data_IF_002300135966
#
_entry.id   IF_002300135966
#
_cell.length_a   1.000
_cell.length_b   1.000
_cell.length_c   1.000
_cell.angle_alpha   90.00
_cell.angle_beta   90.00
_cell.angle_gamma   90.00
#
_symmetry.space_group_name_H-M   'P 1'
#
loop_
_entity.id
_entity.type
_entity.pdbx_description
1 polymer ?
#
# COMPACT_ATOMS: atom_id res chain seq x y z
N UNK A 1 44.31 18.02 49.41
CA UNK A 1 43.73 18.38 48.27
C UNK A 1 42.84 18.33 47.58
N UNK A 2 41.94 19.20 46.62
CA UNK A 2 40.90 19.76 46.49
C UNK A 2 40.62 18.42 45.39
N UNK A 3 39.52 17.53 45.88
CA UNK A 3 38.85 16.43 44.67
C UNK A 3 37.37 17.30 44.38
N UNK A 4 37.80 18.23 43.42
CA UNK A 4 36.78 19.21 42.63
C UNK A 4 36.09 18.52 41.69
N UNK A 5 36.56 17.80 41.63
CA UNK A 5 36.15 16.83 40.18
C UNK A 5 34.56 16.02 40.48
N UNK A 6 33.32 16.40 39.92
CA UNK A 6 32.34 15.55 40.10
C UNK A 6 31.93 14.65 39.00
N UNK A 7 33.29 14.74 37.82
CA UNK A 7 33.06 13.66 36.90
C UNK A 7 33.91 12.43 37.70
N UNK A 8 33.55 11.21 37.08
CA UNK A 8 34.48 10.01 37.12
C UNK A 8 33.60 9.08 36.09
N UNK A 9 35.25 8.24 35.32
CA UNK A 9 35.06 7.29 34.51
C UNK A 9 33.74 6.34 34.78
N UNK A 10 33.35 6.20 36.23
CA UNK A 10 32.54 5.19 36.76
C UNK A 10 31.48 5.85 37.58
N UNK A 11 29.91 5.31 37.54
CA UNK A 11 29.45 5.43 38.48
C UNK A 11 29.50 5.21 39.66
N UNK A 12 29.31 6.46 40.50
CA UNK A 12 29.65 6.54 41.94
C UNK A 12 28.16 7.19 42.19
N UNK A 13 28.43 7.22 44.10
CA UNK A 13 27.20 7.37 44.18
C UNK A 13 26.53 8.39 44.01
N UNK A 14 27.04 9.60 44.07
CA UNK A 14 27.08 10.86 43.07
C UNK A 14 25.31 10.77 41.82
N UNK A 15 25.59 9.86 41.29
CA UNK A 15 24.83 9.79 39.94
C UNK A 15 24.00 8.49 40.79
N UNK A 16 24.06 7.54 41.29
CA UNK A 16 22.97 7.13 41.71
C UNK A 16 22.28 8.06 42.40
N UNK A 17 22.30 9.04 43.41
CA UNK A 17 21.68 10.06 43.95
C UNK A 17 20.52 11.03 42.96
N UNK A 18 21.58 11.70 41.83
CA UNK A 18 20.87 12.28 40.80
C UNK A 18 20.03 11.56 40.12
N UNK A 19 20.30 9.93 39.52
CA UNK A 19 19.24 9.29 39.11
C UNK A 19 17.82 8.86 39.59
N UNK A 20 18.27 8.51 41.19
CA UNK A 20 17.49 8.30 42.18
C UNK A 20 15.59 9.42 41.95
N UNK A 21 16.66 10.98 41.98
CA UNK A 21 15.80 11.85 41.70
C UNK A 21 15.11 12.08 40.72
N UNK A 22 15.67 11.95 39.18
CA UNK A 22 15.36 12.03 38.47
C UNK A 22 14.20 10.91 37.85
N UNK A 23 14.34 9.80 38.45
CA UNK A 23 13.53 8.64 38.26
C UNK A 23 12.19 8.77 39.18
N UNK A 24 12.47 9.52 39.84
CA UNK A 24 11.01 10.57 41.04
C UNK A 24 10.28 11.18 40.50
N UNK A 25 11.19 12.01 40.05
CA UNK A 25 10.04 13.03 38.98
C UNK A 25 9.50 12.69 37.82
N UNK A 26 10.19 11.29 37.36
CA UNK A 26 8.97 11.00 35.90
C UNK A 26 7.85 10.45 36.71
N UNK A 27 8.21 9.62 38.14
CA UNK A 27 7.04 8.95 38.56
C UNK A 27 6.14 9.57 39.25
N UNK A 28 6.09 11.07 39.89
CA UNK A 28 5.20 11.97 40.02
C UNK A 28 4.75 12.88 38.98
N UNK A 29 5.22 13.12 38.06
CA UNK A 29 4.84 14.63 36.94
C UNK A 29 5.14 13.50 35.31
N UNK A 30 5.17 11.96 34.88
CA UNK A 30 5.39 11.71 34.24
C UNK A 30 3.72 10.81 33.73
N UNK A 31 3.58 11.26 32.35
CA UNK A 31 2.44 10.80 31.97
C UNK A 31 2.55 9.29 31.54
N UNK A 32 1.93 8.35 31.77
CA UNK A 32 1.44 7.16 31.72
C UNK A 32 1.32 6.62 29.80
N UNK A 33 2.31 6.34 29.62
CA UNK A 33 2.51 5.45 28.35
C UNK A 33 3.00 3.43 27.94
N UNK A 34 1.98 3.72 27.18
CA UNK A 34 1.64 2.19 26.86
C UNK A 34 2.63 1.96 25.52
N UNK A 35 3.59 0.87 25.75
CA UNK A 35 4.83 0.83 25.24
C UNK A 35 4.49 -0.56 24.19
N UNK A 36 4.27 -0.84 23.31
CA UNK A 36 3.97 -2.49 22.39
C UNK A 36 5.74 -2.60 21.94
N UNK A 37 5.74 -3.42 22.42
CA UNK A 37 7.30 -4.00 22.55
C UNK A 37 7.64 -4.11 21.10
N UNK A 38 8.34 -3.97 20.13
CA UNK A 38 8.83 -4.81 19.14
C UNK A 38 10.04 -5.60 19.36
N UNK A 39 9.97 -7.00 18.71
CA UNK A 39 10.33 -8.34 18.62
C UNK A 39 11.28 -8.72 17.95
N UNK A 40 10.99 -8.46 16.63
CA UNK A 40 11.52 -8.57 15.33
C UNK A 40 10.40 -9.08 14.06
N UNK A 41 10.93 -9.54 13.21
CA UNK A 41 9.69 -10.00 12.38
C UNK A 41 9.18 -11.11 12.34
N UNK A 42 8.49 -11.47 12.06
CA UNK A 42 7.60 -12.35 12.45
C UNK A 42 8.22 -13.98 11.31
N UNK A 43 8.13 -14.50 11.57
CA UNK A 43 8.67 -15.94 11.34
C UNK A 43 7.88 -16.49 10.01
N UNK A 44 8.24 -16.20 8.65
CA UNK A 44 7.73 -16.78 7.66
C UNK A 44 7.37 -18.22 7.39
N UNK A 45 8.41 -19.16 7.74
CA UNK A 45 8.53 -20.31 7.63
C UNK A 45 9.58 -20.99 7.28
N UNK A 46 9.76 -21.81 6.56
CA UNK A 46 11.22 -22.69 5.76
C UNK A 46 10.37 -21.41 4.09
N UNK A 47 11.93 -21.09 3.75
CA UNK A 47 11.71 -20.42 2.75
C UNK A 47 13.12 -21.38 2.13
N UNK A 48 13.12 -21.03 0.66
CA UNK A 48 14.03 -22.02 -0.30
C UNK A 48 14.69 -20.33 -0.69
N UNK A 49 14.49 -19.43 -0.39
CA UNK A 49 14.60 -18.00 -1.12
C UNK A 49 15.83 -17.43 -0.04
N UNK A 50 17.12 -17.49 -0.75
CA UNK A 50 18.63 -16.79 0.59
C UNK A 50 18.03 -15.83 0.87
N UNK A 51 17.43 -15.19 0.24
CA UNK A 51 17.36 -13.34 0.78
C UNK A 51 16.28 -13.26 1.71
N UNK A 52 15.38 -14.43 1.88
CA UNK A 52 14.67 -14.54 3.05
C UNK A 52 15.07 -15.31 4.20
N UNK A 53 15.88 -14.81 5.22
CA UNK A 53 16.90 -15.74 5.68
C UNK A 53 15.40 -16.50 6.83
N UNK A 54 15.85 -17.57 7.29
CA UNK A 54 15.33 -18.42 8.70
C UNK A 54 15.65 -18.16 9.78
N UNK A 55 15.58 -17.41 10.64
CA UNK A 55 16.36 -17.29 12.30
C UNK A 55 15.40 -18.39 12.92
N UNK A 56 16.61 -19.19 13.71
CA UNK A 56 16.36 -19.85 14.78
C UNK A 56 15.28 -19.54 16.19
N UNK A 57 15.98 -18.05 16.28
CA UNK A 57 15.46 -17.59 17.37
C UNK A 57 14.79 -15.57 16.81
N UNK A 58 14.05 -15.70 17.47
CA UNK A 58 13.03 -14.19 17.20
C UNK A 58 13.88 -13.43 17.56
N UNK A 59 14.87 -12.30 17.31
CA UNK A 59 15.48 -11.14 17.74
C UNK A 59 15.34 -9.65 16.70
N UNK A 60 15.11 -8.91 17.59
CA UNK A 60 15.07 -7.67 17.00
C UNK A 60 16.11 -7.07 15.86
N UNK A 61 17.39 -7.16 15.56
CA UNK A 61 18.17 -7.56 14.89
C UNK A 61 18.13 -8.23 13.25
N UNK A 62 17.15 -9.43 13.65
CA UNK A 62 16.93 -9.85 12.51
C UNK A 62 16.32 -9.05 11.31
N UNK A 63 16.92 -9.60 10.30
CA UNK A 63 16.31 -8.76 8.74
C UNK A 63 15.54 -10.00 8.04
N UNK A 64 14.27 -9.46 7.99
CA UNK A 64 13.20 -9.91 6.76
C UNK A 64 13.34 -10.23 5.71
N UNK A 65 13.88 -9.40 4.49
CA UNK A 65 14.16 -9.66 3.74
C UNK A 65 15.69 -8.75 3.30
N UNK A 66 17.00 -9.39 3.30
CA UNK A 66 18.36 -8.88 3.11
C UNK A 66 18.79 -7.86 1.61
N UNK A 67 17.57 -8.27 0.59
CA UNK A 67 17.76 -7.25 -0.46
C UNK A 67 17.12 -5.89 -0.25
N UNK A 68 16.36 -5.95 0.55
CA UNK A 68 15.67 -4.14 0.37
C UNK A 68 15.82 -3.78 2.21
N UNK A 69 16.65 -4.77 2.53
CA UNK A 69 17.42 -4.47 3.70
C UNK A 69 15.80 -3.55 5.28
N UNK A 70 14.86 -4.74 4.40
CA UNK A 70 13.80 -4.57 5.69
C UNK A 70 12.77 -5.29 6.34
N UNK A 71 12.15 -4.95 6.82
CA UNK A 71 11.19 -5.83 7.90
C UNK A 71 10.19 -5.31 7.93
N UNK A 72 9.16 -6.27 6.74
CA UNK A 72 7.83 -6.12 6.18
C UNK A 72 6.83 -6.31 7.81
N UNK A 73 6.86 -7.53 8.16
CA UNK A 73 5.83 -7.76 8.71
C UNK A 73 6.81 -8.06 10.20
N UNK A 74 6.42 -6.96 11.11
CA UNK A 74 6.81 -7.01 12.46
C UNK A 74 6.07 -7.69 13.71
N UNK A 75 6.80 -8.59 14.28
CA UNK A 75 5.75 -8.87 15.36
C UNK A 75 6.39 -7.98 16.62
N UNK A 76 5.10 -8.17 17.61
CA UNK A 76 5.22 -6.78 18.70
C UNK A 76 4.90 -8.21 20.00
N UNK A 77 5.51 -7.99 21.33
CA UNK A 77 5.17 -8.29 22.66
C UNK A 77 4.05 -8.14 22.50
N UNK A 78 2.97 -9.41 23.58
CA UNK A 78 1.46 -9.33 24.19
C UNK A 78 1.11 -8.68 25.07
N UNK A 79 2.23 -8.56 25.69
CA UNK A 79 2.24 -7.79 27.33
C UNK A 79 2.64 -6.60 27.00
N UNK A 80 1.63 -5.57 27.50
CA UNK A 80 1.95 -3.90 27.10
C UNK A 80 2.54 -3.46 28.45
N UNK A 81 3.82 -2.58 27.84
CA UNK A 81 4.33 -2.10 29.21
C UNK A 81 3.86 -0.98 29.26
N UNK A 82 3.60 -0.54 30.65
CA UNK A 82 3.75 1.12 30.91
C UNK A 82 5.39 1.50 31.78
N UNK A 83 5.25 2.64 30.86
CA UNK A 83 6.45 3.77 30.93
C UNK A 83 6.00 4.91 31.46
N UNK A 84 6.35 5.68 32.17
CA UNK A 84 6.30 7.35 32.49
C UNK A 84 7.13 8.11 31.73
N UNK A 85 6.43 9.16 30.65
CA UNK A 85 7.11 9.49 29.64
C UNK A 85 6.72 10.97 29.98
N UNK A 86 7.46 12.45 29.40
CA UNK A 86 7.54 13.62 29.50
C UNK A 86 7.74 14.14 27.93
N UNK A 87 6.79 14.93 27.85
CA UNK A 87 6.50 15.18 26.40
C UNK A 87 6.01 16.79 26.72
N UNK A 88 6.51 17.85 25.77
CA UNK A 88 5.43 18.89 25.62
C UNK A 88 4.92 18.80 24.46
N UNK A 89 3.52 19.02 24.97
CA UNK A 89 2.44 19.67 23.81
C UNK A 89 2.70 21.14 23.04
N UNK A 90 2.27 20.63 21.76
CA UNK A 90 2.72 21.76 20.86
C UNK A 90 1.25 22.05 20.19
N UNK A 91 1.11 23.35 20.02
CA UNK A 91 0.25 23.59 19.09
C UNK A 91 0.26 23.94 17.98
N UNK A 92 0.03 22.92 16.71
CA UNK A 92 0.16 23.22 15.30
C UNK A 92 -0.99 24.00 14.71
N UNK A 93 -0.61 24.72 14.00
CA UNK A 93 -1.29 25.55 13.67
C UNK A 93 -1.19 25.16 11.76
N UNK A 94 -2.23 24.88 11.00
CA UNK A 94 -2.62 24.43 9.69
C UNK A 94 -2.37 25.90 8.89
N UNK A 95 -1.31 25.52 8.23
CA UNK A 95 -0.90 27.05 7.41
C UNK A 95 -1.44 26.59 6.17
N UNK A 96 -2.57 26.83 5.36
CA UNK A 96 -3.10 26.64 3.71
C UNK A 96 -2.22 27.84 2.85
N UNK A 97 -1.01 26.98 2.33
CA UNK A 97 -0.64 28.01 1.47
C UNK A 97 -0.89 27.87 0.03
N UNK A 98 -0.92 28.75 -1.37
CA UNK A 98 -1.59 28.57 -2.12
C UNK A 98 -1.17 27.75 -3.16
N UNK A 99 0.04 26.99 -2.59
CA UNK A 99 0.54 25.25 -3.11
C UNK A 99 -0.27 24.15 -2.38
N UNK A 100 -0.67 24.36 -1.54
CA UNK A 100 -1.62 23.10 -0.90
C UNK A 100 -1.71 23.12 0.83
N UNK A 101 -2.57 22.19 1.58
CA UNK A 101 -2.33 22.18 2.59
C UNK A 101 -0.89 21.24 3.10
N UNK A 102 -0.25 22.07 3.70
CA UNK A 102 0.88 21.58 4.10
C UNK A 102 1.18 21.08 5.83
N UNK A 103 0.26 19.88 5.64
CA UNK A 103 0.00 19.19 7.88
C UNK A 103 1.89 18.98 7.81
N UNK A 104 2.58 19.61 8.94
CA UNK A 104 3.05 20.14 9.36
C UNK A 104 3.61 18.51 10.52
N UNK A 105 4.40 17.28 10.31
CA UNK A 105 3.76 15.70 10.44
C UNK A 105 4.04 16.08 12.01
N UNK A 106 2.82 15.29 12.82
CA UNK A 106 2.52 15.41 14.36
C UNK A 106 3.88 14.57 15.29
N UNK A 107 5.08 15.48 15.19
CA UNK A 107 6.13 14.56 15.21
C UNK A 107 6.20 15.12 17.06
N UNK A 108 6.10 14.05 17.79
CA UNK A 108 6.45 13.94 19.26
C UNK A 108 7.74 13.96 19.73
N UNK A 109 8.47 14.41 20.77
CA UNK A 109 9.66 14.43 21.38
C UNK A 109 9.16 13.97 22.79
N UNK A 110 9.39 12.56 23.42
CA UNK A 110 9.09 12.20 24.44
C UNK A 110 10.27 11.60 25.19
N UNK A 111 10.39 11.93 26.60
CA UNK A 111 11.50 11.38 27.18
C UNK A 111 11.09 10.30 28.52
N UNK A 112 12.23 9.70 28.83
CA UNK A 112 12.04 8.43 29.80
C UNK A 112 13.24 7.98 30.41
N UNK A 113 13.07 7.83 31.59
CA UNK A 113 14.04 7.97 32.49
C UNK A 113 14.98 6.50 31.74
N UNK A 114 16.20 6.47 31.98
CA UNK A 114 16.71 5.24 31.12
C UNK A 114 17.06 4.01 31.97
N UNK A 115 17.35 3.67 33.23
CA UNK A 115 17.27 2.88 33.94
C UNK A 115 16.12 2.07 34.47
N UNK A 116 14.63 3.43 34.89
CA UNK A 116 13.30 2.56 34.81
C UNK A 116 13.08 1.75 33.59
N UNK A 117 12.92 2.66 32.48
CA UNK A 117 12.57 1.82 31.23
C UNK A 117 13.48 0.78 30.65
N UNK A 118 14.65 0.80 31.15
CA UNK A 118 15.43 -0.72 30.80
C UNK A 118 15.35 -1.71 32.19
N UNK A 119 14.90 -1.23 33.26
CA UNK A 119 14.10 -2.34 34.24
C UNK A 119 13.04 -3.08 34.08
N UNK A 120 12.01 -1.96 33.71
CA UNK A 120 10.81 -2.37 32.85
C UNK A 120 10.58 -3.75 31.43
N UNK A 121 11.08 -2.78 30.32
CA UNK A 121 11.10 -3.38 29.09
C UNK A 121 12.74 -4.56 28.75
N UNK A 122 13.49 -4.51 29.76
CA UNK A 122 14.71 -5.61 29.65
C UNK A 122 15.56 -5.18 28.63
N UNK A 123 15.29 -3.81 27.78
CA UNK A 123 16.19 -3.15 27.17
C UNK A 123 15.87 -1.92 26.27
N UNK A 124 16.27 -1.08 26.19
CA UNK A 124 16.30 0.73 25.84
C UNK A 124 15.40 0.60 24.41
N UNK A 125 14.46 1.47 24.90
CA UNK A 125 13.18 1.79 23.46
C UNK A 125 14.43 1.98 22.00
N UNK A 126 14.06 1.14 21.30
CA UNK A 126 14.42 1.69 19.66
C UNK A 126 13.61 1.86 18.73
N UNK A 127 14.27 2.57 17.48
CA UNK A 127 13.22 2.56 16.35
C UNK A 127 12.20 1.54 16.23
N UNK A 128 11.26 1.14 15.89
CA UNK A 128 10.02 0.30 15.44
C UNK A 128 9.53 0.03 17.06
N UNK A 129 9.36 0.36 17.92
CA UNK A 129 8.77 0.08 18.88
C UNK A 129 7.49 1.42 19.41
N UNK A 130 6.35 0.89 19.30
CA UNK A 130 5.00 1.75 18.88
C UNK A 130 4.61 1.98 20.12
N UNK A 131 3.86 3.32 20.71
CA UNK A 131 3.67 4.11 21.90
C UNK A 131 2.05 4.27 21.63
N UNK A 132 1.55 3.57 22.59
CA UNK A 132 -0.12 4.42 22.95
C UNK A 132 -0.36 5.36 24.05
N UNK A 133 -1.06 6.29 23.43
CA UNK A 133 -0.71 7.59 24.53
C UNK A 133 -2.24 7.38 25.00
N UNK A 134 -2.49 7.22 26.27
CA UNK A 134 -3.83 6.93 26.84
C UNK A 134 -4.82 7.98 27.24
N UNK A 135 -3.98 9.67 27.58
CA UNK A 135 -4.46 10.47 27.66
C UNK A 135 -4.74 11.60 26.17
N UNK A 136 -4.42 11.05 25.02
CA UNK A 136 -4.93 11.29 23.55
C UNK A 136 -5.88 10.43 23.42
N UNK A 137 -6.33 9.69 23.54
CA UNK A 137 -7.86 8.80 23.47
C UNK A 137 -8.72 9.82 22.78
N UNK A 138 -9.13 10.08 21.53
CA UNK A 138 -10.54 10.55 21.30
C UNK A 138 -11.82 9.88 21.83
N UNK A 139 -12.29 10.73 22.87
CA UNK A 139 -13.73 9.97 23.04
C UNK A 139 -14.82 10.52 21.96
N UNK A 140 -14.48 11.59 21.50
CA UNK A 140 -15.66 11.81 20.98
C UNK A 140 -15.40 12.09 19.29
N UNK A 141 -15.62 10.79 18.35
CA UNK A 141 -15.61 10.44 17.03
C UNK A 141 -16.95 11.48 16.12
N UNK A 142 -16.15 11.95 15.03
CA UNK A 142 -17.09 12.62 14.41
C UNK A 142 -17.88 11.36 13.56
N UNK A 143 -17.47 10.22 13.35
CA UNK A 143 -18.72 8.97 12.89
C UNK A 143 -19.22 8.39 14.34
N UNK A 144 -20.31 8.43 14.83
CA UNK A 144 -21.44 8.42 15.66
C UNK A 144 -21.64 6.76 16.03
N UNK A 145 -20.91 5.80 14.30
CA UNK A 145 -21.16 4.81 14.20
C UNK A 145 -20.09 4.28 14.90
N UNK A 146 -19.10 4.38 15.28
CA UNK A 146 -17.77 4.05 16.19
C UNK A 146 -18.14 3.72 17.67
N UNK A 147 -18.05 2.87 18.17
CA UNK A 147 -18.97 2.47 19.72
C UNK A 147 -17.49 2.76 20.64
N UNK A 148 -16.19 3.17 20.30
CA UNK A 148 -14.70 3.20 20.69
C UNK A 148 -14.33 4.13 20.60
N UNK A 149 -13.73 4.56 21.88
CA UNK A 149 -12.80 5.72 21.67
C UNK A 149 -11.58 5.47 20.52
N UNK A 150 -11.00 6.44 19.97
CA UNK A 150 -10.09 6.37 19.20
C UNK A 150 -8.32 6.68 19.86
N UNK A 151 -7.87 5.48 19.91
CA UNK A 151 -6.61 5.23 20.61
C UNK A 151 -5.33 5.43 19.46
N UNK A 152 -4.75 6.67 19.60
CA UNK A 152 -3.58 7.04 18.86
C UNK A 152 -2.32 6.36 19.08
N UNK A 153 -2.15 6.26 18.11
CA UNK A 153 -0.09 5.41 17.98
C UNK A 153 0.37 5.72 17.40
N UNK A 154 2.09 6.12 18.26
CA UNK A 154 2.83 6.84 17.28
C UNK A 154 3.86 5.51 17.56
N UNK A 155 4.91 5.80 16.33
CA UNK A 155 5.60 4.65 15.94
C UNK A 155 7.02 5.99 16.90
N UNK A 156 8.20 4.80 17.12
CA UNK A 156 9.39 5.59 17.25
C UNK A 156 10.17 5.42 16.02
N UNK A 157 10.69 6.58 15.90
CA UNK A 157 11.33 6.24 14.52
C UNK A 157 12.98 7.08 15.13
N UNK A 158 13.71 7.54 16.16
CA UNK A 158 15.00 7.36 16.84
C UNK A 158 14.83 7.65 18.26
N UNK A 159 15.79 6.92 18.86
CA UNK A 159 15.82 7.14 20.20
C UNK A 159 17.27 7.04 20.80
N UNK A 160 17.16 8.15 21.14
CA UNK A 160 18.76 9.05 21.76
C UNK A 160 18.58 9.10 22.77
N UNK A 161 20.43 9.80 23.30
CA UNK A 161 20.55 10.22 24.81
C UNK A 161 19.81 11.75 24.42
N UNK A 162 19.20 11.83 25.62
CA UNK A 162 18.61 13.20 25.58
C UNK A 162 19.82 14.22 26.42
N UNK A 163 20.22 15.87 25.78
CA UNK A 163 20.82 16.38 26.22
C UNK A 163 20.74 17.22 27.01
N UNK A 164 19.28 17.42 27.50
CA UNK A 164 19.12 17.64 29.14
C UNK A 164 19.25 16.54 30.47
N UNK A 165 19.68 15.30 29.61
CA UNK A 165 19.72 14.29 30.80
C UNK A 165 21.11 14.47 31.33
N UNK A 166 22.13 15.07 30.96
CA UNK A 166 23.27 14.93 31.42
C UNK A 166 23.47 15.61 32.88
N UNK A 167 23.53 14.94 33.68
CA UNK A 167 23.78 15.53 35.32
C UNK A 167 25.65 16.31 35.23
N UNK A 168 25.74 16.66 36.30
CA UNK A 168 26.63 17.54 36.38
C UNK A 168 28.41 16.30 37.11
N UNK A 169 27.59 15.17 36.94
CA UNK A 169 28.93 13.86 36.63
C UNK A 169 28.76 13.45 35.39
N UNK A 170 28.36 13.93 34.11
CA UNK A 170 28.47 14.21 32.46
C UNK A 170 27.92 12.85 32.33
N UNK A 171 27.25 12.02 33.31
CA UNK A 171 26.26 10.50 32.54
C UNK A 171 25.01 11.00 32.75
N UNK A 172 24.59 10.19 31.51
CA UNK A 172 23.43 10.61 31.15
C UNK A 172 21.93 9.89 31.86
N UNK A 173 20.79 10.48 32.06
CA UNK A 173 20.13 9.79 32.86
C UNK A 173 18.09 9.63 32.26
N UNK A 174 18.37 10.24 30.71
CA UNK A 174 17.24 10.83 30.04
C UNK A 174 17.70 10.23 28.46
N UNK A 175 16.74 9.36 28.14
CA UNK A 175 16.36 8.92 26.46
C UNK A 175 15.18 9.38 26.12
N UNK A 176 15.95 9.98 25.08
CA UNK A 176 14.63 10.73 23.76
C UNK A 176 14.40 10.11 22.78
N UNK A 177 12.71 10.21 22.70
CA UNK A 177 12.45 9.35 21.56
C UNK A 177 11.79 9.94 20.63
N UNK A 178 12.22 10.60 19.24
CA UNK A 178 11.44 11.27 18.24
C UNK A 178 10.14 9.99 17.48
N UNK A 179 9.00 10.52 17.92
CA UNK A 179 7.92 9.62 17.26
C UNK A 179 7.05 10.47 16.82
N UNK A 180 6.37 9.81 15.66
CA UNK A 180 5.44 10.31 13.90
C UNK A 180 4.29 9.19 14.53
N UNK A 181 3.22 10.19 13.91
CA UNK A 181 1.78 9.10 14.31
C UNK A 181 2.10 7.79 13.45
N UNK A 182 1.40 6.48 13.91
CA UNK A 182 1.15 5.18 12.98
C UNK A 182 0.58 5.26 11.90
N UNK A 183 0.79 5.10 10.59
CA UNK A 183 -0.17 4.87 9.63
C UNK A 183 0.05 3.20 9.56
N UNK A 184 -1.43 2.69 8.45
CA UNK A 184 -1.85 1.67 8.10
C UNK A 184 -0.83 0.78 7.50
N UNK A 185 -0.03 0.18 7.66
CA UNK A 185 0.79 0.01 6.72
C UNK A 185 1.03 -1.89 7.17
N UNK A 186 1.43 -2.85 6.52
CA UNK A 186 1.67 -4.19 6.52
C UNK A 186 2.74 -4.05 8.04
N UNK A 187 3.40 -3.09 8.10
CA UNK A 187 5.02 -3.30 9.38
C UNK A 187 3.99 -3.44 10.44
N UNK A 188 2.45 -3.10 10.98
CA UNK A 188 2.27 -2.31 12.02
C UNK A 188 0.71 -3.40 12.00
N UNK A 189 0.36 -4.32 11.23
CA UNK A 189 -0.90 -5.65 11.27
C UNK A 189 -0.70 -6.14 12.53
N UNK A 190 0.38 -6.52 13.11
CA UNK A 190 -0.21 -7.01 14.77
C UNK A 190 -0.20 -6.85 15.59
N UNK A 191 -0.51 -4.96 15.21
CA UNK A 191 -1.34 -4.37 16.46
C UNK A 191 -2.58 -4.19 16.10
N UNK A 192 -2.63 -3.51 14.44
CA UNK A 192 -4.01 -3.04 13.78
C UNK A 192 -4.84 -4.15 13.73
N UNK A 193 -4.49 -5.14 13.36
CA UNK A 193 -5.68 -6.56 13.47
C UNK A 193 -5.96 -6.99 14.56
N UNK A 194 -5.70 -6.27 16.48
CA UNK A 194 -6.12 -6.78 16.94
C UNK A 194 -7.35 -6.56 17.40
N UNK A 195 -8.64 -7.02 17.53
CA UNK A 195 -10.07 -6.71 18.00
C UNK A 195 -9.82 -5.41 18.84
N UNK A 196 -10.66 -4.46 18.59
CA UNK A 196 -10.88 -3.56 18.74
C UNK A 196 -12.04 -3.87 19.93
N UNK A 197 -11.42 -3.29 21.34
CA UNK A 197 -12.74 -3.78 22.83
C UNK A 197 -13.42 -2.46 23.20
N UNK A 198 -14.35 -2.68 23.17
CA UNK A 198 -15.61 -1.66 23.95
C UNK A 198 -14.74 -0.89 25.16
N UNK A 199 -15.50 0.05 25.62
CA UNK A 199 -15.16 0.78 27.37
C UNK A 199 -15.36 -0.53 28.34
N UNK A 200 -16.16 -1.23 28.14
CA UNK A 200 -16.38 -2.70 28.88
C UNK A 200 -15.75 -4.05 28.18
N UNK A 201 -14.85 -3.74 27.79
CA UNK A 201 -13.79 -4.77 27.56
C UNK A 201 -14.58 -5.89 26.37
N UNK A 202 -15.63 -5.52 26.32
CA UNK A 202 -16.48 -6.69 25.19
C UNK A 202 -16.20 -6.27 23.78
N UNK A 203 -15.26 -7.03 23.00
CA UNK A 203 -15.56 -6.89 21.31
C UNK A 203 -16.63 -6.18 20.62
N UNK A 204 -16.07 -5.11 19.69
CA UNK A 204 -16.80 -4.82 18.80
C UNK A 204 -17.09 -5.31 17.79
N UNK A 205 -16.15 -6.65 17.24
CA UNK A 205 -16.56 -7.53 16.20
C UNK A 205 -16.03 -6.61 14.83
N UNK A 206 -15.10 -5.57 15.14
CA UNK A 206 -14.46 -4.96 14.22
C UNK A 206 -12.26 -4.72 14.85
N UNK A 207 -11.47 -4.43 13.40
CA UNK A 207 -10.37 -4.68 13.99
C UNK A 207 -9.84 -3.17 14.45
N UNK A 208 -8.99 -2.92 15.06
CA UNK A 208 -8.39 -1.26 15.75
C UNK A 208 -7.97 -1.27 14.00
N UNK A 209 -7.63 -1.63 13.08
CA UNK A 209 -6.72 -1.21 11.62
C UNK A 209 -8.15 -0.74 10.65
N UNK A 210 -9.46 -1.79 11.03
CA UNK A 210 -10.50 -1.11 10.33
C UNK A 210 -11.31 0.28 10.79
N UNK A 211 -10.61 0.50 12.08
CA UNK A 211 -11.56 1.76 12.58
C UNK A 211 -10.26 3.21 12.81
N UNK A 212 -9.06 2.46 12.24
CA UNK A 212 -8.11 3.99 12.66
C UNK A 212 -7.90 4.43 11.39
N UNK A 213 -7.71 3.28 10.12
CA UNK A 213 -7.58 2.84 8.97
C UNK A 213 -8.24 4.24 7.72
N UNK A 214 -7.43 4.89 6.74
CA UNK A 214 -8.58 5.66 5.81
C UNK A 214 -8.43 4.39 4.42
N UNK A 215 -8.45 3.32 4.75
CA UNK A 215 -7.78 1.82 3.84
C UNK A 215 -9.33 1.93 2.82
N UNK A 216 -10.14 1.04 3.79
CA UNK A 216 -11.24 1.27 3.07
C UNK A 216 -12.81 2.51 2.59
N UNK A 217 -12.15 3.47 2.72
CA UNK A 217 -12.33 4.94 2.23
C UNK A 217 -11.68 4.93 0.83
N UNK A 218 -10.44 4.54 0.62
CA UNK A 218 -9.54 4.75 -0.48
C UNK A 218 -10.32 4.08 -1.12
N UNK A 219 -10.33 2.76 -1.50
CA UNK A 219 -10.76 1.27 -2.34
C UNK A 219 -12.39 1.89 -2.35
N UNK A 220 -13.08 2.70 -1.81
CA UNK A 220 -14.41 2.88 -2.16
C UNK A 220 -13.87 4.24 -3.26
N UNK A 221 -13.03 5.04 -2.81
CA UNK A 221 -12.63 6.34 -3.67
C UNK A 221 -12.18 5.87 -4.98
N UNK A 222 -11.24 4.89 -5.11
CA UNK A 222 -11.09 4.09 -6.29
C UNK A 222 -11.89 3.40 -6.82
N UNK A 223 -13.14 2.74 -6.48
CA UNK A 223 -14.11 2.03 -7.11
C UNK A 223 -14.70 3.24 -7.99
N UNK A 224 -14.98 4.10 -7.02
CA UNK A 224 -15.92 5.49 -7.76
C UNK A 224 -15.47 5.73 -8.73
N UNK A 225 -13.94 5.82 -8.82
CA UNK A 225 -13.30 6.82 -10.05
C UNK A 225 -13.35 5.41 -11.56
N UNK A 226 -12.98 4.37 -10.86
CA UNK A 226 -13.29 3.43 -11.76
C UNK A 226 -14.16 3.12 -12.91
N UNK A 227 -15.74 3.61 -11.91
CA UNK A 227 -17.01 3.47 -12.07
C UNK A 227 -17.29 4.49 -13.20
N UNK A 228 -16.62 5.58 -12.83
CA UNK A 228 -16.61 7.06 -13.43
C UNK A 228 -16.13 6.71 -15.11
N UNK A 229 -14.26 6.34 -14.51
CA UNK A 229 -14.06 6.01 -15.84
C UNK A 229 -14.56 4.84 -17.16
N UNK A 230 -15.57 4.11 -16.48
CA UNK A 230 -15.86 3.48 -17.31
C UNK A 230 -17.08 3.98 -17.66
N UNK A 231 -17.82 4.47 -17.16
CA UNK A 231 -19.00 5.78 -17.97
C UNK A 231 -18.40 6.72 -19.11
N UNK A 232 -17.48 7.06 -18.37
CA UNK A 232 -16.92 7.94 -19.84
C UNK A 232 -16.37 7.13 -21.28
N UNK A 233 -15.16 6.26 -20.43
CA UNK A 233 -14.49 5.68 -22.12
C UNK A 233 -15.62 4.08 -21.54
N UNK A 234 -16.31 3.56 -22.10
CA UNK A 234 -17.34 2.16 -21.92
C UNK A 234 -16.16 1.19 -22.63
N UNK A 235 -15.77 1.54 -23.80
CA UNK A 235 -15.16 0.62 -24.76
C UNK A 235 -13.32 1.17 -25.23
N UNK A 236 -12.52 -0.28 -24.95
CA UNK A 236 -11.05 0.00 -25.27
C UNK A 236 -11.42 0.36 -26.89
N UNK A 237 -9.57 1.11 -27.28
CA UNK A 237 -9.84 1.32 -28.51
C UNK A 237 -10.20 2.88 -29.25
N UNK A 238 -10.29 3.37 -30.28
CA UNK A 238 -10.66 4.29 -30.81
C UNK A 238 -12.29 3.94 -31.20
N UNK A 239 -13.17 5.77 -31.04
CA UNK A 239 -14.63 5.76 -31.65
C UNK A 239 -14.38 6.09 -32.95
N UNK A 240 -14.20 5.75 -34.18
CA UNK A 240 -14.30 5.83 -35.07
C UNK A 240 -15.93 6.21 -35.73
N UNK A 241 -16.97 6.45 -35.45
CA UNK A 241 -18.19 6.37 -35.58
C UNK A 241 -18.13 7.63 -36.08
N UNK A 242 -17.59 8.35 -35.37
CA UNK A 242 -17.67 10.37 -35.63
C UNK A 242 -17.29 10.50 -37.43
N UNK A 243 -16.24 9.53 -38.08
CA UNK A 243 -15.74 9.76 -39.31
C UNK A 243 -16.75 9.17 -40.49
N UNK A 244 -16.75 9.98 -41.70
CA UNK A 244 -17.13 10.16 -42.79
C UNK A 244 -16.44 8.90 -43.86
N UNK A 245 -16.84 7.65 -44.19
CA UNK A 245 -16.28 7.50 -45.08
C UNK A 245 -16.99 7.13 -46.59
N UNK A 246 -16.25 7.84 -47.42
CA UNK A 246 -17.33 7.94 -48.76
C UNK A 246 -17.05 6.62 -49.52
N UNK A 247 -18.40 6.14 -49.93
CA UNK A 247 -18.20 4.72 -50.58
C UNK A 247 -17.64 4.79 -51.84
N UNK A 248 -17.38 3.61 -52.52
CA UNK A 248 -17.10 3.32 -53.84
C UNK A 248 -17.55 3.97 -55.23
N UNK A 249 -18.94 3.64 -54.89
CA UNK A 249 -19.94 4.63 -55.70
C UNK A 249 -20.98 5.05 -55.20
N UNK A 250 -21.54 5.99 -55.43
CA UNK A 250 -22.91 6.94 -55.11
C UNK A 250 -24.19 6.30 -54.99
N UNK A 251 -24.77 6.04 -54.11
CA UNK A 251 -25.62 5.58 -53.60
C UNK A 251 -25.55 4.13 -53.04
N UNK A 252 -24.63 3.54 -53.08
CA UNK A 252 -23.68 2.38 -52.33
C UNK A 252 -23.24 2.30 -51.35
N UNK A 253 -23.16 1.07 -50.04
CA UNK A 253 -22.55 1.54 -49.04
C UNK A 253 -20.95 1.04 -48.82
N UNK A 254 -20.42 1.95 -48.05
CA UNK A 254 -19.13 1.87 -47.67
C UNK A 254 -18.20 0.22 -47.55
N UNK A 255 -17.35 -0.07 -48.60
CA UNK A 255 -16.46 -1.03 -49.04
C UNK A 255 -16.04 -1.35 -47.68
N UNK A 256 -15.51 -0.56 -47.23
CA UNK A 256 -13.79 -0.88 -46.12
C UNK A 256 -14.39 0.17 -44.87
N UNK A 257 -13.88 -0.19 -43.50
CA UNK A 257 -13.91 0.57 -42.56
C UNK A 257 -13.04 1.13 -42.39
N UNK A 258 -12.88 2.34 -40.82
CA UNK A 258 -11.36 3.04 -40.73
C UNK A 258 -10.71 1.73 -40.09
N UNK A 259 -9.48 1.71 -40.37
CA UNK A 259 -8.59 0.74 -39.73
C UNK A 259 -7.78 1.97 -38.65
N UNK A 260 -7.93 0.81 -37.57
CA UNK A 260 -7.23 1.73 -36.28
C UNK A 260 -6.98 0.85 -35.33
N UNK A 261 -6.33 1.48 -34.06
CA UNK A 261 -6.33 0.46 -32.87
C UNK A 261 -7.75 -0.16 -32.18
N UNK A 262 -8.43 -1.09 -32.17
CA UNK A 262 -9.37 -1.86 -31.88
C UNK A 262 -10.50 -0.59 -32.27
N UNK A 263 -10.98 -0.32 -33.52
CA UNK A 263 -12.02 0.33 -34.08
C UNK A 263 -13.05 -0.51 -34.28
N UNK A 264 -12.72 -1.81 -33.85
CA UNK A 264 -14.00 -2.78 -34.69
C UNK A 264 -15.14 -2.94 -33.12
N UNK A 265 -16.39 -2.27 -34.15
CA UNK A 265 -17.46 -2.22 -32.76
C UNK A 265 -18.69 -3.00 -33.41
N UNK A 266 -18.64 -3.49 -34.52
CA UNK A 266 -19.88 -3.99 -35.24
C UNK A 266 -20.67 -3.59 -35.94
N UNK A 267 -20.67 -1.95 -35.53
CA UNK A 267 -21.45 -0.71 -36.54
C UNK A 267 -21.13 -0.35 -37.56
N UNK A 268 -22.14 -0.33 -38.83
CA UNK A 268 -22.05 0.15 -40.19
C UNK A 268 -20.95 1.26 -40.11
N UNK A 269 -20.06 2.00 -41.39
CA UNK A 269 -19.75 2.89 -41.51
C UNK A 269 -20.98 4.13 -41.76
N UNK A 270 -21.06 5.44 -41.39
CA UNK A 270 -21.34 5.99 -41.49
C UNK A 270 -23.13 5.96 -40.61
N UNK A 271 -23.31 5.15 -39.87
CA UNK A 271 -24.43 4.81 -39.33
C UNK A 271 -25.62 4.27 -39.91
N UNK A 272 -25.47 3.22 -41.44
CA UNK A 272 -25.71 3.03 -41.85
C UNK A 272 -26.65 1.24 -40.93
N UNK A 273 -27.96 0.61 -41.91
CA UNK A 273 -28.66 -0.37 -40.58
C UNK A 273 -27.37 -0.85 -40.47
N UNK A 274 -27.34 -2.10 -40.06
CA UNK A 274 -27.05 -3.38 -39.37
C UNK A 274 -27.86 -4.32 -38.54
N UNK A 275 -27.94 -5.71 -40.04
CA UNK A 275 -28.66 -6.74 -39.44
C UNK A 275 -27.84 -7.65 -38.10
N UNK A 276 -28.04 -7.76 -36.80
CA UNK A 276 -27.95 -8.76 -36.37
C UNK A 276 -28.13 -10.25 -36.29
N UNK A 277 -27.40 -11.15 -36.98
CA UNK A 277 -27.92 -12.49 -36.91
C UNK A 277 -26.54 -13.84 -36.54
N UNK A 278 -26.80 -15.03 -36.81
CA UNK A 278 -26.38 -16.45 -36.29
C UNK A 278 -26.28 -16.73 -37.78
N UNK A 279 -26.87 -16.47 -39.16
CA UNK A 279 -26.98 -16.64 -40.22
C UNK A 279 -26.82 -15.54 -41.39
N UNK A 280 -26.48 -15.92 -42.53
CA UNK A 280 -26.72 -14.73 -43.54
C UNK A 280 -27.98 -14.40 -43.98
N UNK A 281 -28.92 -13.67 -44.08
CA UNK A 281 -29.95 -13.32 -45.22
C UNK A 281 -29.86 -13.91 -46.15
N UNK A 282 -31.06 -14.34 -46.61
CA UNK A 282 -31.22 -15.48 -47.85
C UNK A 282 -31.99 -14.24 -49.03
N UNK A 283 -32.40 -13.27 -48.77
CA UNK A 283 -32.98 -11.88 -49.63
C UNK A 283 -31.75 -10.95 -49.69
N UNK A 284 -30.62 -10.63 -49.36
CA UNK A 284 -29.93 -9.57 -49.24
C UNK A 284 -29.70 -9.22 -50.44
N UNK A 285 -29.67 -7.19 -50.15
CA UNK A 285 -29.46 -6.19 -51.05
C UNK A 285 -28.39 -5.80 -51.34
N UNK A 286 -27.71 -5.27 -52.15
CA UNK A 286 -26.19 -4.72 -52.64
C UNK A 286 -26.04 -3.53 -51.39
N UNK A 287 -24.96 -3.86 -51.03
CA UNK A 287 -24.55 -2.72 -49.66
C UNK A 287 -25.29 -3.37 -48.18
N UNK A 288 -25.88 -4.22 -48.05
CA UNK A 288 -26.65 -4.36 -46.92
C UNK A 288 -25.33 -4.96 -46.11
N UNK A 289 -25.30 -4.70 -44.86
CA UNK A 289 -24.60 -5.15 -43.74
C UNK A 289 -25.62 -6.03 -42.57
N UNK A 290 -24.46 -7.37 -42.42
CA UNK A 290 -24.40 -8.23 -41.36
C UNK A 290 -23.97 -8.11 -40.59
N UNK A 291 -24.16 -8.36 -38.96
CA UNK A 291 -23.01 -8.86 -38.17
C UNK A 291 -23.22 -10.13 -37.45
N UNK A 292 -22.15 -11.08 -37.58
CA UNK A 292 -22.49 -12.33 -37.17
C UNK A 292 -21.84 -12.65 -35.96
N UNK A 293 -22.34 -13.02 -34.86
CA UNK A 293 -22.28 -13.02 -33.71
C UNK A 293 -21.73 -14.43 -33.25
N UNK A 294 -22.08 -15.25 -34.26
CA UNK A 294 -21.48 -16.76 -34.45
C UNK A 294 -19.96 -17.18 -34.56
N UNK A 295 -19.63 -15.97 -34.69
CA UNK A 295 -17.73 -16.01 -35.09
C UNK A 295 -17.34 -15.25 -33.90
N UNK A 296 -15.84 -15.50 -33.31
CA UNK A 296 -15.41 -15.42 -32.40
C UNK A 296 -14.05 -14.74 -33.01
N UNK A 297 -13.51 -13.70 -32.13
CA UNK A 297 -14.84 -12.74 -32.23
C UNK A 297 -15.85 -11.94 -33.62
N UNK A 298 -17.19 -11.75 -32.94
CA UNK A 298 -17.82 -11.61 -33.77
C UNK A 298 -17.18 -10.50 -34.91
N UNK A 299 -18.19 -10.49 -36.01
CA UNK A 299 -17.48 -9.87 -37.51
C UNK A 299 -18.46 -9.17 -38.39
N UNK A 300 -18.67 -8.77 -39.07
CA UNK A 300 -19.04 -7.74 -39.85
C UNK A 300 -18.99 -7.84 -40.85
N UNK A 301 -20.09 -8.06 -41.83
CA UNK A 301 -19.85 -8.03 -43.51
C UNK A 301 -20.74 -7.32 -43.95
N UNK A 302 -20.51 -7.47 -45.54
CA UNK A 302 -21.10 -6.84 -46.28
C UNK A 302 -21.42 -7.29 -47.77
N UNK A 303 -22.89 -7.00 -48.51
CA UNK A 303 -23.33 -7.87 -49.34
C UNK A 303 -22.53 -7.34 -50.38
N UNK A 304 -22.04 -7.54 -51.45
CA UNK A 304 -21.36 -7.68 -52.75
C UNK A 304 -22.29 -7.52 -53.71
N UNK A 305 -23.52 -8.03 -53.97
CA UNK A 305 -24.51 -8.57 -55.23
C UNK A 305 -24.12 -9.40 -55.19
N UNK A 306 -23.17 -10.55 -54.78
CA UNK A 306 -22.91 -12.08 -55.37
C UNK A 306 -22.31 -12.75 -54.00
N UNK A 307 -21.79 -12.54 -52.99
CA UNK A 307 -21.06 -12.93 -51.90
C UNK A 307 -21.23 -11.86 -50.72
N UNK A 308 -20.96 -12.38 -49.19
CA UNK A 308 -20.90 -11.47 -47.90
C UNK A 308 -19.51 -11.65 -48.19
N UNK A 309 -18.85 -10.37 -48.12
CA UNK A 309 -17.64 -9.78 -47.40
C UNK A 309 -17.13 -9.45 -46.61
N UNK A 310 -16.59 -10.40 -45.50
CA UNK A 310 -15.69 -9.53 -43.89
C UNK A 310 -15.51 -8.07 -44.32
N UNK A 311 -15.68 -7.11 -43.26
CA UNK A 311 -15.16 -5.94 -43.08
C UNK A 311 -14.58 -5.01 -42.09
N UNK A 312 -15.38 -6.12 -40.82
CA UNK A 312 -14.54 -5.67 -39.41
C UNK A 312 -14.81 -6.53 -38.63
N UNK A 313 -13.94 -6.95 -37.82
CA UNK A 313 -13.89 -7.40 -36.92
C UNK A 313 -14.50 -6.86 -35.13
N UNK A 314 -15.09 -7.86 -34.58
CA UNK A 314 -16.01 -6.45 -33.30
C UNK A 314 -14.56 -6.97 -31.90
N UNK A 315 -13.76 -6.11 -31.87
CA UNK A 315 -12.33 -6.51 -31.13
C UNK A 315 -12.20 -5.83 -29.79
N UNK A 316 -13.59 -5.01 -29.74
CA UNK A 316 -13.46 -3.58 -28.72
C UNK A 316 -13.82 -4.03 -27.39
N UNK A 317 -12.92 -3.95 -26.12
CA UNK A 317 -13.00 -4.60 -24.99
C UNK A 317 -13.66 -3.60 -23.95
N UNK A 318 -14.20 -4.03 -22.95
CA UNK A 318 -14.01 -3.51 -21.74
C UNK A 318 -12.68 -3.04 -21.58
N UNK A 319 -12.38 -1.37 -20.74
CA UNK A 319 -11.17 -0.75 -20.06
C UNK A 319 -10.69 -1.55 -19.01
N UNK A 320 -11.33 -2.05 -17.85
CA UNK A 320 -10.97 -2.53 -16.74
C UNK A 320 -11.81 -4.50 -17.16
N UNK A 321 -10.89 -5.43 -16.68
CA UNK A 321 -10.32 -6.51 -16.67
C UNK A 321 -9.72 -7.32 -17.86
N UNK A 322 -9.16 -8.31 -17.23
CA UNK A 322 -8.12 -9.35 -18.44
C UNK A 322 -8.85 -9.56 -19.39
N UNK A 323 -8.99 -9.02 -20.63
CA UNK A 323 -9.22 -8.76 -21.60
C UNK A 323 -7.82 -9.17 -22.38
N UNK A 324 -8.10 -10.06 -23.22
CA UNK A 324 -6.97 -10.51 -24.22
C UNK A 324 -6.44 -9.73 -25.37
N UNK A 325 -7.54 -8.70 -26.00
CA UNK A 325 -7.51 -7.92 -27.43
C UNK A 325 -6.42 -6.40 -27.14
N UNK A 326 -6.54 -6.05 -25.49
CA UNK A 326 -5.96 -5.06 -25.41
C UNK A 326 -4.36 -4.97 -25.68
N UNK A 327 -3.66 -3.57 -25.68
CA UNK A 327 -1.88 -3.68 -25.49
C UNK A 327 -1.48 -4.01 -24.42
N UNK A 328 -2.18 -4.06 -23.21
CA UNK A 328 -1.86 -4.17 -21.71
C UNK A 328 -2.15 -5.94 -21.79
N UNK A 329 -3.60 -6.62 -22.09
CA UNK A 329 -3.74 -7.57 -22.52
C UNK A 329 -3.23 -8.37 -22.72
N UNK A 330 -2.77 -8.17 -24.19
CA UNK A 330 -1.33 -8.74 -25.00
C UNK A 330 -0.20 -9.18 -24.21
N UNK A 331 0.26 -8.19 -23.10
CA UNK A 331 1.51 -8.04 -22.43
C UNK A 331 1.13 -8.60 -21.20
N UNK A 332 0.01 -8.73 -20.44
CA UNK A 332 -0.34 -9.64 -19.25
C UNK A 332 -0.32 -11.30 -19.44
N UNK A 333 -1.34 -11.08 -20.49
CA UNK A 333 -1.68 -12.62 -20.95
C UNK A 333 -0.64 -13.47 -22.14
N UNK A 334 0.41 -13.32 -22.04
CA UNK A 334 1.73 -13.66 -23.13
C UNK A 334 2.41 -14.72 -22.57
N UNK A 335 2.02 -15.83 -23.19
CA UNK A 335 2.69 -17.46 -23.13
C UNK A 335 3.56 -17.94 -23.94
N UNK A 336 4.02 -16.47 -24.79
CA UNK A 336 5.42 -16.94 -25.66
C UNK A 336 7.05 -16.51 -25.20
N UNK A 337 7.09 -17.67 -25.72
CA UNK A 337 8.94 -17.77 -24.81
C UNK A 337 10.02 -17.21 -25.89
N UNK A 338 11.27 -16.83 -25.91
CA UNK A 338 12.34 -17.24 -26.83
C UNK A 338 13.55 -17.24 -26.11
N UNK A 339 14.28 -17.62 -26.48
CA UNK A 339 15.67 -18.79 -26.21
C UNK A 339 16.42 -17.79 -27.11
N UNK A 340 17.18 -17.78 -25.39
CA UNK A 340 18.49 -16.51 -25.55
C UNK A 340 19.64 -17.58 -26.42
N UNK A 341 20.95 -17.00 -26.99
CA UNK A 341 21.58 -17.17 -27.47
C UNK A 341 22.47 -18.36 -26.16
N UNK A 342 22.12 -18.44 -25.00
CA UNK A 342 23.08 -19.18 -24.27
C UNK A 342 22.26 -20.25 -23.72
N UNK A 343 21.07 -20.53 -24.98
CA UNK A 343 19.64 -22.08 -24.71
C UNK A 343 18.94 -21.73 -23.65
N UNK A 344 18.56 -20.78 -23.21
CA UNK A 344 17.86 -20.57 -21.66
C UNK A 344 16.45 -19.98 -22.52
N UNK A 345 15.52 -20.17 -22.05
CA UNK A 345 13.66 -19.76 -22.61
C UNK A 345 13.78 -18.33 -21.30
N UNK A 346 12.93 -17.59 -21.63
CA UNK A 346 12.67 -16.18 -21.34
C UNK A 346 11.26 -16.40 -21.77
N UNK A 347 10.15 -15.96 -21.08
CA UNK A 347 8.62 -15.17 -21.29
C UNK A 347 9.52 -14.51 -22.51
N UNK A 348 8.43 -14.14 -23.87
CA UNK A 348 8.89 -12.44 -24.55
C UNK A 348 8.74 -11.60 -24.05
N UNK A 349 7.38 -11.24 -22.79
CA UNK A 349 7.29 -10.44 -22.95
C UNK A 349 6.66 -10.26 -21.62
N UNK A 350 7.91 -9.29 -20.23
CA UNK A 350 7.49 -9.95 -18.95
C UNK A 350 7.90 -8.47 -18.28
N UNK A 351 7.23 -8.29 -17.08
CA UNK A 351 7.37 -6.97 -16.12
C UNK A 351 9.04 -6.84 -15.58
N UNK A 352 9.79 -5.56 -15.74
CA UNK A 352 10.90 -5.09 -14.98
C UNK A 352 11.15 -5.91 -14.03
N UNK A 353 10.27 -6.08 -12.96
CA UNK A 353 10.25 -6.79 -11.78
C UNK A 353 11.03 -8.53 -11.87
N UNK A 354 10.25 -8.49 -12.70
CA UNK A 354 11.12 -10.37 -12.85
C UNK A 354 11.96 -10.57 -14.29
N UNK A 355 12.32 -9.73 -14.63
CA UNK A 355 13.82 -9.92 -15.88
C UNK A 355 14.96 -9.91 -15.05
N UNK A 356 15.21 -8.71 -13.87
CA UNK A 356 16.10 -8.97 -13.18
C UNK A 356 16.13 -10.05 -12.08
N UNK A 357 15.08 -11.07 -11.77
CA UNK A 357 15.50 -12.48 -11.02
C UNK A 357 17.03 -12.86 -11.36
N UNK A 358 18.12 -13.07 -10.76
CA UNK A 358 18.65 -14.25 -10.80
C UNK A 358 18.60 -15.57 -11.05
N UNK A 359 18.50 -16.20 -12.23
CA UNK A 359 18.41 -17.73 -12.62
C UNK A 359 19.62 -18.36 -11.97
N UNK A 360 19.33 -19.77 -11.12
CA UNK A 360 20.49 -20.48 -10.61
C UNK A 360 21.08 -20.88 -12.02
N UNK A 361 22.23 -21.53 -11.92
CA UNK A 361 23.22 -22.16 -13.24
C UNK A 361 22.43 -23.41 -13.12
N UNK A 362 22.23 -24.06 -14.39
CA UNK A 362 22.53 -25.50 -14.70
C UNK A 362 23.57 -25.85 -14.39
N UNK A 363 23.87 -26.80 -13.50
CA UNK A 363 25.10 -27.64 -13.28
C UNK A 363 24.98 -28.53 -14.76
N UNK A 364 25.53 -28.71 -15.49
CA UNK A 364 26.19 -29.71 -16.41
C UNK A 364 26.93 -31.12 -16.29
#
# INVERSE_FOLDING_TARGET
MPRLSLYRETHTNDYKWQDNRIRELYTISGVGINVHKYLGPKDQGQTTDLTQPQYSTQSEKNIQDLLFLENRDRAYDKDVYNLRGHYTIQDNDFNLSQFGLMVTNDTLYITFHINDMSERLGRKIMPGDVFELPHLRDFSPLDESIPVPLKKFYVVQEAVRGSEGYAQTWWPHIWRCKVTPMVDSQEFKDILDQEALKSDGTPTGSTLGDLLSSYNLNVQINNAVIAQAETDVPASGYNVNKLYILPTQDGVSPVKVINGYLTGDGTAPNGLPVTVDTAFPLNATLGEYVLRTDYIPSRLFRYDGQTWRAIQDVQRANLTGANTNTQLGTFINNNATVTLANGYTIPSRETLSNLFKLQPDIIG
#
